data_IF_516618902662
#
_entry.id   IF_516618902662
#
_cell.length_a   1.000
_cell.length_b   1.000
_cell.length_c   1.000
_cell.angle_alpha   90.00
_cell.angle_beta   90.00
_cell.angle_gamma   90.00
#
_symmetry.space_group_name_H-M   'P 1'
#
loop_
_entity.id
_entity.type
_entity.pdbx_description
1 polymer ?
#
# COMPACT_ATOMS: atom_id res chain seq x y z
N UNK A 1 33.75 6.78 -17.31
CA UNK A 1 32.23 6.29 -17.23
C UNK A 1 31.47 5.99 -15.58
N UNK A 2 30.22 5.92 -14.86
CA UNK A 2 30.16 5.50 -14.06
C UNK A 2 28.73 5.43 -13.56
N UNK A 3 28.15 4.94 -12.14
CA UNK A 3 26.92 4.94 -12.40
C UNK A 3 26.71 5.98 -11.02
N UNK A 4 25.09 6.67 -11.99
CA UNK A 4 23.71 7.43 -10.81
C UNK A 4 22.40 6.81 -10.54
N UNK A 5 22.77 6.62 -9.00
CA UNK A 5 21.55 6.03 -8.79
C UNK A 5 20.33 7.23 -9.08
N UNK A 6 19.17 6.79 -9.20
CA UNK A 6 18.20 7.81 -9.02
C UNK A 6 16.79 7.16 -8.80
N UNK A 7 16.54 7.43 -7.50
CA UNK A 7 15.15 6.35 -6.76
C UNK A 7 14.49 7.46 -5.43
N UNK A 8 13.53 6.83 -5.66
CA UNK A 8 12.18 7.57 -4.60
C UNK A 8 12.76 6.87 -3.38
N UNK A 9 12.95 7.64 -1.95
CA UNK A 9 13.29 6.98 -0.97
C UNK A 9 11.53 6.72 -0.11
N UNK A 10 10.97 5.59 0.06
CA UNK A 10 9.88 5.71 0.44
C UNK A 10 9.81 4.01 1.60
N UNK A 11 8.76 4.17 2.22
CA UNK A 11 8.80 2.68 3.04
C UNK A 11 8.15 1.90 2.43
N UNK A 12 9.11 0.63 2.95
CA UNK A 12 8.88 -0.56 2.13
C UNK A 12 7.18 -1.31 2.38
N UNK A 13 6.50 -2.38 1.61
CA UNK A 13 5.26 -2.64 1.96
C UNK A 13 4.96 -3.99 2.88
N UNK A 14 6.25 -4.63 2.62
CA UNK A 14 6.87 -6.28 3.41
C UNK A 14 7.86 -6.50 4.26
N UNK A 15 8.84 -5.00 4.61
CA UNK A 15 9.96 -5.48 5.62
C UNK A 15 10.10 -3.65 6.19
N UNK A 16 10.89 -3.81 7.13
CA UNK A 16 10.92 -2.58 7.70
C UNK A 16 12.41 -3.11 7.83
N UNK A 17 13.28 -1.62 8.02
CA UNK A 17 14.74 -1.76 8.51
C UNK A 17 15.17 -0.42 7.99
N UNK A 18 16.54 -0.10 8.28
CA UNK A 18 17.70 1.35 8.01
C UNK A 18 17.28 1.32 6.36
N UNK A 19 17.15 0.41 5.80
CA UNK A 19 17.23 0.28 4.14
C UNK A 19 16.01 -0.26 4.02
N UNK A 20 14.69 0.76 3.37
CA UNK A 20 13.55 0.06 2.62
C UNK A 20 13.37 0.14 1.31
N UNK A 21 12.75 1.62 0.92
CA UNK A 21 12.78 1.48 -0.80
C UNK A 21 13.75 2.46 -0.86
N UNK A 22 14.79 2.63 -1.41
CA UNK A 22 15.50 3.73 -1.26
C UNK A 22 16.55 3.38 -2.67
N UNK A 23 17.87 4.38 -2.86
CA UNK A 23 18.73 3.90 -3.59
C UNK A 23 20.29 2.63 -3.77
N UNK A 24 20.18 2.36 -1.86
CA UNK A 24 20.47 0.50 -1.73
C UNK A 24 19.68 -0.43 -2.34
N UNK A 25 18.47 -0.01 -2.17
CA UNK A 25 17.16 -1.35 -2.67
C UNK A 25 17.86 -1.46 -4.57
N UNK A 26 17.54 0.14 -5.16
CA UNK A 26 17.87 0.40 -6.46
C UNK A 26 19.02 -0.43 -6.85
N UNK A 27 20.10 -0.80 -5.70
CA UNK A 27 21.22 -1.10 -6.47
C UNK A 27 21.39 -2.52 -6.26
N UNK A 28 20.48 -3.30 -5.13
CA UNK A 28 20.38 -4.91 -4.96
C UNK A 28 19.33 -4.92 -5.71
N UNK A 29 18.35 -4.65 -6.37
CA UNK A 29 17.37 -5.03 -7.22
C UNK A 29 16.92 -4.61 -8.25
N UNK A 30 17.07 -3.13 -8.49
CA UNK A 30 17.64 -2.58 -9.88
C UNK A 30 18.86 -3.11 -10.83
N UNK A 31 19.69 -2.84 -10.01
CA UNK A 31 20.72 -3.51 -10.77
C UNK A 31 20.42 -5.11 -10.97
N UNK A 32 20.50 -5.53 -9.69
CA UNK A 32 19.92 -6.88 -9.32
C UNK A 32 19.59 -7.82 -10.50
N UNK A 33 18.94 -6.92 -11.32
CA UNK A 33 17.69 -7.37 -11.98
C UNK A 33 16.90 -8.74 -11.46
N UNK A 34 16.46 -9.80 -12.49
CA UNK A 34 15.54 -11.19 -11.80
C UNK A 34 16.23 -11.50 -10.58
N UNK A 35 17.35 -11.91 -10.90
CA UNK A 35 18.46 -12.26 -9.89
C UNK A 35 18.77 -11.62 -8.37
N UNK A 36 18.98 -10.55 -8.40
CA UNK A 36 18.93 -9.68 -7.12
C UNK A 36 17.63 -9.78 -6.90
N UNK A 37 16.75 -9.54 -7.41
CA UNK A 37 14.92 -9.82 -6.86
C UNK A 37 14.98 -11.47 -5.94
N UNK A 38 14.79 -11.99 -7.00
CA UNK A 38 14.53 -14.10 -6.67
C UNK A 38 15.65 -14.02 -5.22
N UNK A 39 17.12 -13.76 -5.29
CA UNK A 39 17.83 -13.91 -4.04
C UNK A 39 17.10 -13.61 -2.93
N UNK A 40 17.21 -11.91 -2.90
CA UNK A 40 16.11 -11.41 -1.68
C UNK A 40 15.06 -11.92 -1.29
N UNK A 41 14.06 -11.98 -2.54
CA UNK A 41 12.76 -12.36 -2.13
C UNK A 41 12.49 -14.04 -1.51
N UNK A 42 13.63 -14.87 -1.76
CA UNK A 42 13.39 -16.22 -1.35
C UNK A 42 14.18 -16.47 0.11
N UNK A 43 14.33 -14.77 0.49
CA UNK A 43 14.92 -15.00 2.25
C UNK A 43 13.64 -14.62 3.21
N UNK A 44 13.99 -14.78 4.14
CA UNK A 44 12.33 -14.35 5.20
C UNK A 44 12.76 -13.07 5.09
N UNK A 45 11.38 -12.28 5.53
CA UNK A 45 11.78 -10.71 5.00
C UNK A 45 11.87 -10.22 6.65
N UNK A 46 12.20 -10.95 7.49
CA UNK A 46 13.17 -10.33 8.57
C UNK A 46 14.51 -9.80 8.36
N UNK A 47 14.87 -10.26 7.09
CA UNK A 47 16.31 -10.33 6.85
C UNK A 47 16.76 -9.54 5.72
N UNK A 48 15.58 -8.95 5.05
CA UNK A 48 15.25 -8.22 3.75
C UNK A 48 15.79 -6.90 3.53
N UNK A 49 15.83 -6.54 4.73
CA UNK A 49 16.87 -5.22 5.21
C UNK A 49 18.37 -5.23 5.02
N UNK A 50 18.57 -6.51 5.98
CA UNK A 50 20.38 -6.70 5.66
C UNK A 50 20.79 -6.87 4.69
N UNK A 51 20.10 -7.83 3.78
CA UNK A 51 20.34 -7.89 2.45
C UNK A 51 20.38 -7.01 1.68
N UNK A 52 19.29 -5.84 1.26
CA UNK A 52 18.96 -4.90 1.15
C UNK A 52 20.73 -4.04 1.16
N UNK A 53 21.09 -3.90 2.24
CA UNK A 53 22.25 -3.00 2.63
C UNK A 53 23.77 -4.21 2.55
N UNK A 54 23.86 -5.45 2.25
CA UNK A 54 24.99 -6.01 1.99
C UNK A 54 25.38 -6.08 0.20
N UNK A 55 24.07 -6.46 0.04
CA UNK A 55 23.92 -6.11 -1.65
C UNK A 55 24.40 -4.65 -2.06
N UNK A 56 23.87 -3.09 -1.41
CA UNK A 56 24.02 -2.70 -1.98
C UNK A 56 25.98 -2.03 -1.62
N UNK A 57 26.31 -2.22 -0.66
CA UNK A 57 27.52 -2.25 -0.50
C UNK A 57 28.69 -2.60 -0.76
N UNK A 58 28.31 -4.36 -1.44
CA UNK A 58 28.76 -4.78 -2.19
C UNK A 58 29.02 -4.30 -3.46
N UNK A 59 28.02 -3.74 -3.95
CA UNK A 59 27.78 -3.22 -5.64
C UNK A 59 28.55 -2.07 -4.96
N UNK A 60 28.69 -1.12 -4.27
CA UNK A 60 29.84 0.28 -4.35
C UNK A 60 30.84 -0.29 -4.28
N UNK A 61 31.46 -1.23 -3.37
CA UNK A 61 32.79 -1.73 -3.39
C UNK A 61 33.16 -2.09 -4.90
N UNK A 62 32.33 -2.63 -5.81
CA UNK A 62 32.89 -3.42 -6.71
C UNK A 62 32.56 -2.66 -8.14
N UNK A 63 31.60 -2.06 -8.35
CA UNK A 63 30.95 -1.11 -9.55
C UNK A 63 31.46 0.71 -9.37
N UNK A 64 31.58 1.41 -10.20
CA UNK A 64 32.03 2.68 -10.10
C UNK A 64 30.86 3.97 -10.14
N UNK A 65 29.99 3.47 -8.91
CA UNK A 65 29.02 4.43 -8.47
C UNK A 65 29.67 5.63 -7.87
N UNK A 66 29.13 6.97 -8.35
CA UNK A 66 29.16 7.70 -8.42
C UNK A 66 28.91 8.62 -7.11
N UNK A 67 27.32 8.07 -6.88
CA UNK A 67 26.37 8.76 -6.26
C UNK A 67 25.12 9.05 -6.13
N UNK A 68 24.36 9.02 -5.85
CA UNK A 68 22.69 9.19 -6.20
C UNK A 68 21.50 10.58 -6.29
N UNK A 69 20.76 10.51 -6.60
CA UNK A 69 19.35 11.52 -6.08
C UNK A 69 18.97 10.83 -5.52
N UNK A 70 18.52 11.36 -4.33
CA UNK A 70 17.21 10.43 -3.53
C UNK A 70 16.15 11.82 -3.41
N UNK A 71 14.78 11.03 -3.97
CA UNK A 71 13.46 11.92 -3.85
C UNK A 71 12.75 11.45 -3.18
N UNK A 72 12.17 12.61 -2.33
CA UNK A 72 11.14 11.84 -1.34
C UNK A 72 9.98 12.72 -2.09
N UNK A 73 8.87 12.36 -1.94
CA UNK A 73 7.26 12.70 -2.63
C UNK A 73 6.44 12.64 -1.39
N UNK A 74 5.49 13.51 -0.85
CA UNK A 74 4.18 14.08 -0.50
C UNK A 74 3.38 13.11 -0.45
N UNK A 75 2.17 12.93 0.30
CA UNK A 75 1.02 12.27 0.22
C UNK A 75 0.00 12.57 -0.72
N UNK A 76 0.96 13.96 -2.31
CA UNK A 76 -0.20 13.85 -3.07
C UNK A 76 0.83 13.52 -4.61
N UNK A 77 1.51 12.58 -4.40
CA UNK A 77 2.57 12.05 -5.45
C UNK A 77 3.80 13.32 -5.96
N UNK A 78 3.73 14.63 -5.22
CA UNK A 78 4.25 16.09 -5.04
C UNK A 78 5.64 15.54 -5.18
N UNK A 79 6.79 15.88 -5.31
CA UNK A 79 7.95 16.18 -5.04
C UNK A 79 8.15 16.89 -3.71
N UNK A 80 8.51 16.30 -2.61
CA UNK A 80 8.90 16.91 -1.62
C UNK A 80 10.11 17.52 -1.22
N UNK A 81 11.27 16.65 -1.93
CA UNK A 81 12.24 17.01 -1.57
C UNK A 81 13.64 15.74 -2.74
N UNK A 82 14.81 16.82 -3.30
CA UNK A 82 15.17 15.88 -3.97
C UNK A 82 16.72 15.88 -3.49
N UNK A 83 17.59 15.05 -3.12
CA UNK A 83 18.80 15.70 -2.21
C UNK A 83 19.92 14.82 -3.44
N UNK A 84 20.86 15.36 -3.88
CA UNK A 84 22.46 14.40 -3.91
C UNK A 84 23.02 13.95 -2.98
N UNK A 85 23.64 12.76 -2.84
CA UNK A 85 24.46 11.69 -2.48
C UNK A 85 25.56 11.59 -2.83
N UNK A 86 26.96 11.64 -2.22
CA UNK A 86 28.13 10.89 -2.67
C UNK A 86 27.78 9.48 -2.13
N UNK A 87 28.54 8.52 -2.60
CA UNK A 87 28.58 7.10 -1.93
C UNK A 87 28.34 6.88 -0.98
N UNK A 88 29.15 7.68 0.13
CA UNK A 88 29.06 7.37 1.56
C UNK A 88 28.03 8.33 2.61
N UNK A 89 27.91 9.07 1.76
CA UNK A 89 26.30 9.89 2.22
C UNK A 89 25.31 9.08 2.09
N UNK A 90 25.21 7.82 0.78
CA UNK A 90 23.94 7.27 0.64
C UNK A 90 23.80 6.20 1.70
N UNK A 91 24.82 5.55 2.53
CA UNK A 91 24.97 4.87 3.57
C UNK A 91 24.76 5.80 4.93
N UNK A 92 24.78 6.89 4.97
CA UNK A 92 24.52 7.92 6.32
C UNK A 92 23.09 8.34 6.23
N UNK A 93 22.78 8.91 5.29
CA UNK A 93 21.71 9.89 4.65
C UNK A 93 20.45 9.03 4.50
N UNK A 94 20.34 7.97 3.61
CA UNK A 94 19.02 7.31 3.46
C UNK A 94 18.26 6.53 4.37
N UNK A 95 18.74 6.48 5.30
CA UNK A 95 17.91 5.99 6.91
C UNK A 95 17.01 7.22 6.97
N UNK A 96 17.60 8.13 7.27
CA UNK A 96 17.19 9.49 7.72
C UNK A 96 16.09 9.73 6.91
N UNK A 97 16.26 10.17 5.34
CA UNK A 97 15.66 10.37 4.29
C UNK A 97 14.64 9.50 4.77
N UNK A 98 14.48 8.69 4.83
CA UNK A 98 13.54 7.16 5.12
C UNK A 98 12.61 7.72 6.38
N UNK A 99 13.08 7.95 7.39
CA UNK A 99 12.53 9.26 8.25
C UNK A 99 11.52 10.01 8.37
N UNK A 100 12.02 10.58 7.33
CA UNK A 100 11.54 12.16 6.88
C UNK A 100 10.09 11.62 5.66
N UNK A 101 10.24 10.80 4.65
CA UNK A 101 9.30 9.69 4.30
C UNK A 101 8.15 9.22 5.04
N UNK A 102 8.43 8.38 6.01
CA UNK A 102 7.53 8.35 6.54
C UNK A 102 6.34 9.35 7.34
N UNK A 103 7.10 10.56 7.38
CA UNK A 103 5.90 11.46 7.52
C UNK A 103 5.36 12.32 6.77
N UNK A 104 6.07 11.84 5.55
CA UNK A 104 5.63 12.91 4.24
C UNK A 104 4.12 12.27 3.59
N UNK A 105 4.22 10.66 3.02
CA UNK A 105 3.65 10.03 2.65
C UNK A 105 2.00 9.93 2.85
N UNK A 106 1.29 9.74 1.87
CA UNK A 106 -0.46 9.26 2.09
C UNK A 106 -0.58 8.46 3.83
N UNK A 107 -1.61 9.13 4.71
CA UNK A 107 -2.00 8.25 5.86
C UNK A 107 -3.40 8.58 5.89
N UNK A 108 -4.08 7.88 6.52
CA UNK A 108 -5.80 7.83 7.24
C UNK A 108 -5.22 8.59 8.65
N UNK A 109 -6.10 9.75 8.81
CA UNK A 109 -5.91 10.24 9.60
C UNK A 109 -6.99 9.85 11.30
N UNK A 110 -7.01 8.39 11.02
CA UNK A 110 -7.30 7.71 11.79
C UNK A 110 -7.09 6.25 12.40
N UNK A 111 -6.92 5.99 13.68
CA UNK A 111 -6.33 5.11 14.18
C UNK A 111 -6.68 3.84 13.77
N UNK A 112 -8.22 3.24 13.62
CA UNK A 112 -9.07 2.82 13.68
C UNK A 112 -10.47 2.38 12.63
N UNK A 113 -11.22 1.71 12.33
CA UNK A 113 -12.54 1.71 11.79
C UNK A 113 -13.17 0.30 11.77
N UNK A 114 -14.47 -0.06 11.68
CA UNK A 114 -14.58 -1.54 11.32
C UNK A 114 -14.67 -1.89 9.81
N UNK A 115 -15.15 -1.00 9.35
CA UNK A 115 -14.90 -1.13 7.50
C UNK A 115 -14.08 -0.47 6.93
N UNK A 116 -13.06 -0.93 6.11
CA UNK A 116 -12.45 -0.11 5.07
C UNK A 116 -12.69 -0.52 3.73
N UNK A 117 -13.53 0.30 3.37
CA UNK A 117 -13.78 0.01 1.51
C UNK A 117 -13.02 0.79 1.27
N UNK A 118 -12.26 0.11 -0.21
CA UNK A 118 -11.23 0.53 -1.15
C UNK A 118 -12.03 0.30 -3.02
N UNK A 119 -12.22 1.35 -3.56
CA UNK A 119 -13.38 1.17 -4.52
C UNK A 119 -12.31 0.00 -5.11
N UNK A 120 -10.58 1.03 -5.42
CA UNK A 120 -10.31 0.28 -6.52
C UNK A 120 -8.66 0.10 -6.36
N UNK A 121 -7.98 -1.53 -6.59
CA UNK A 121 -6.63 -1.93 -6.15
C UNK A 121 -5.95 -1.73 -7.79
N UNK A 122 -4.35 -2.08 -7.33
CA UNK A 122 -4.02 -1.71 -8.84
C UNK A 122 -2.32 -1.67 -8.98
N UNK A 123 -1.53 -2.26 -9.65
CA UNK A 123 0.13 -2.17 -9.72
C UNK A 123 0.38 -0.84 -9.78
N UNK A 124 -0.52 0.03 -10.79
CA UNK A 124 -0.60 1.15 -11.33
C UNK A 124 -0.53 2.35 -9.16
N UNK A 125 -1.11 1.59 -8.59
CA UNK A 125 -1.44 2.43 -7.03
C UNK A 125 -0.07 1.84 -6.15
N UNK A 126 -0.28 0.73 -6.08
CA UNK A 126 1.11 0.23 -5.30
C UNK A 126 1.06 -1.55 -5.58
N UNK A 127 2.25 -1.51 -5.29
CA UNK A 127 3.18 -3.29 -5.88
C UNK A 127 2.54 -4.22 -5.27
N UNK A 128 1.48 -4.50 -4.31
CA UNK A 128 0.82 -5.20 -4.05
C UNK A 128 -0.53 -4.83 -3.75
N UNK A 129 -0.92 -3.66 -4.82
CA UNK A 129 -1.91 -3.42 -5.33
C UNK A 129 -2.52 -2.17 -4.67
N UNK A 130 -2.33 -2.40 -3.31
CA UNK A 130 -2.63 -1.36 -2.39
C UNK A 130 -1.81 -0.94 -1.29
N UNK A 131 -1.61 0.11 -0.88
CA UNK A 131 -0.04 0.59 -0.01
C UNK A 131 -0.74 0.06 1.71
N UNK A 132 0.14 -0.79 2.25
CA UNK A 132 -0.37 -1.35 3.27
C UNK A 132 -0.01 -0.12 4.56
N UNK A 133 0.79 0.93 3.98
CA UNK A 133 0.96 2.21 5.09
C UNK A 133 -0.80 3.36 5.27
N UNK A 134 -1.17 3.26 4.37
CA UNK A 134 -2.39 3.02 4.52
C UNK A 134 -3.95 2.92 4.93
N UNK A 135 -3.69 1.14 4.08
CA UNK A 135 -4.70 0.45 4.31
C UNK A 135 -4.61 -0.17 5.65
N UNK A 136 -3.36 -0.47 6.16
CA UNK A 136 -2.95 -1.57 6.98
C UNK A 136 -2.76 -2.99 6.70
N UNK A 137 -3.02 -3.20 5.86
CA UNK A 137 -3.43 -4.90 5.07
C UNK A 137 -1.68 -5.02 4.56
N UNK A 138 -0.69 -5.24 5.59
CA UNK A 138 0.52 -5.50 5.32
C UNK A 138 0.41 -7.43 5.01
N UNK A 139 1.36 -7.45 3.96
CA UNK A 139 1.54 -8.80 3.46
C UNK A 139 2.14 -9.60 4.67
N UNK A 140 3.19 -8.94 4.97
CA UNK A 140 3.63 -9.83 6.15
C UNK A 140 3.70 -9.07 7.80
N UNK A 141 2.25 -9.39 8.62
CA UNK A 141 2.15 -8.12 9.31
C UNK A 141 2.78 -8.76 11.03
N UNK A 142 3.74 -9.77 10.96
CA UNK A 142 4.80 -10.17 11.78
C UNK A 142 5.98 -9.21 11.63
N UNK A 143 6.02 -8.56 10.44
CA UNK A 143 7.82 -8.00 9.93
C UNK A 143 7.32 -6.26 10.00
N UNK A 144 5.54 -6.14 9.96
CA UNK A 144 5.23 -4.70 9.04
C UNK A 144 4.24 -4.36 10.11
N UNK A 145 4.11 -2.94 10.44
CA UNK A 145 2.72 -2.22 10.79
C UNK A 145 2.52 -1.17 10.76
N UNK A 146 1.84 -0.40 10.63
CA UNK A 146 1.18 0.80 10.38
C UNK A 146 -0.06 0.89 9.43
N UNK A 147 -0.30 2.20 9.23
CA UNK A 147 -1.60 2.34 8.82
C UNK A 147 -3.37 2.53 9.36
N UNK A 148 -3.91 2.55 8.95
CA UNK A 148 -5.36 1.68 9.43
C UNK A 148 -5.28 0.65 10.30
N UNK A 149 -5.93 0.11 11.32
CA UNK A 149 -6.52 -0.85 12.00
C UNK A 149 -8.02 -1.09 11.56
N UNK A 150 -8.40 -1.29 10.19
CA UNK A 150 -9.83 -1.92 9.73
C UNK A 150 -10.11 -3.72 10.61
N UNK A 151 -11.11 -3.58 11.47
CA UNK A 151 -11.32 -5.01 10.78
C UNK A 151 -11.93 -5.98 10.28
N UNK A 152 -12.58 -5.13 9.12
CA UNK A 152 -12.86 -5.95 7.64
C UNK A 152 -12.22 -4.69 6.96
N UNK A 153 -11.65 -5.17 5.51
CA UNK A 153 -11.44 -4.70 4.65
C UNK A 153 -12.77 -5.16 3.20
N UNK A 154 -12.88 -4.11 2.67
CA UNK A 154 -13.49 -4.52 1.01
C UNK A 154 -12.78 -4.14 0.40
N UNK A 155 -12.95 -4.39 -0.95
CA UNK A 155 -12.69 -3.81 -2.45
C UNK A 155 -13.14 -3.90 -3.77
N UNK A 156 -13.43 -3.88 -4.13
CA UNK A 156 -14.64 -3.22 -4.89
C UNK A 156 -14.61 -3.88 -6.03
N UNK A 157 -13.47 -2.95 -6.54
CA UNK A 157 -12.28 -3.37 -7.82
C UNK A 157 -11.01 -3.44 -8.34
N UNK A 158 -10.72 -3.43 -9.52
CA UNK A 158 -8.98 -3.45 -9.51
C UNK A 158 -9.18 -2.24 -11.21
N UNK A 159 -8.50 -1.55 -11.40
CA UNK A 159 -7.66 -0.49 -12.19
C UNK A 159 -8.05 -0.99 -13.26
N UNK A 160 -7.83 -0.04 -14.85
CA UNK A 160 -8.11 -0.73 -16.06
C UNK A 160 -6.46 -0.68 -16.54
N UNK A 161 -5.08 0.08 -15.81
CA UNK A 161 -4.05 0.26 -15.69
C UNK A 161 -3.23 -1.29 -15.30
N UNK A 162 -3.93 -2.14 -14.29
CA UNK A 162 -3.25 -3.00 -13.89
C UNK A 162 -3.15 -4.22 -14.43
N UNK A 163 -4.70 -3.87 -15.91
CA UNK A 163 -4.44 -4.97 -17.18
C UNK A 163 -5.04 -6.43 -16.44
N UNK A 164 -5.71 -6.52 -15.69
CA UNK A 164 -6.30 -7.60 -14.82
C UNK A 164 -5.32 -8.04 -13.89
N UNK A 165 -4.15 -7.70 -13.26
CA UNK A 165 -3.45 -8.11 -12.34
C UNK A 165 -3.83 -7.84 -11.20
N UNK A 166 -4.61 -8.56 -10.22
CA UNK A 166 -5.23 -8.43 -9.38
C UNK A 166 -4.37 -9.00 -7.63
N UNK A 167 -3.25 -8.76 -7.87
CA UNK A 167 -2.04 -8.85 -6.84
C UNK A 167 -2.97 -7.97 -5.40
N UNK A 168 -2.99 -8.74 -4.58
CA UNK A 168 -3.09 -7.83 -3.14
C UNK A 168 -4.72 -8.23 -2.75
N UNK A 169 -5.32 -8.67 -3.38
CA UNK A 169 -7.15 -8.56 -3.83
C UNK A 169 -6.92 -9.54 -2.45
N UNK A 170 -6.25 -10.60 -1.76
CA UNK A 170 -6.27 -11.55 -1.03
C UNK A 170 -6.08 -11.36 0.32
N UNK A 171 -5.99 -9.73 0.42
CA UNK A 171 -5.28 -9.02 1.53
C UNK A 171 -6.80 -8.33 2.11
N UNK A 172 -8.09 -8.40 1.61
CA UNK A 172 -9.81 -8.17 2.20
C UNK A 172 -10.23 -9.49 2.23
N UNK A 173 -11.38 -9.04 3.41
CA UNK A 173 -12.37 -10.41 3.47
C UNK A 173 -13.23 -10.39 2.41
N UNK A 174 -13.42 -9.33 1.64
CA UNK A 174 -15.16 -9.09 1.05
C UNK A 174 -14.49 -8.66 -0.64
N UNK A 175 -14.92 -8.92 -1.39
CA UNK A 175 -14.92 -8.31 -2.85
C UNK A 175 -16.08 -8.61 -3.97
N UNK A 176 -15.80 -8.42 -4.90
CA UNK A 176 -17.14 -8.43 -5.93
C UNK A 176 -16.86 -9.35 -6.93
N UNK A 177 -18.14 -9.47 -7.02
CA UNK A 177 -18.35 -10.59 -8.86
C UNK A 177 -17.20 -9.74 -9.81
N UNK A 178 -17.80 -7.99 -10.18
CA UNK A 178 -17.14 -7.41 -11.03
C UNK A 178 -15.73 -7.66 -10.76
N UNK A 179 -14.65 -7.73 -9.61
CA UNK A 179 -13.35 -7.40 -9.65
C UNK A 179 -12.94 -9.07 -9.96
N UNK A 180 -13.49 -10.18 -9.44
CA UNK A 180 -13.29 -11.22 -10.10
C UNK A 180 -13.11 -11.67 -11.38
N UNK A 181 -14.25 -11.24 -12.29
CA UNK A 181 -14.45 -11.35 -13.89
C UNK A 181 -13.65 -10.77 -14.15
N UNK A 182 -12.92 -9.44 -13.98
CA UNK A 182 -11.68 -8.35 -14.22
C UNK A 182 -10.77 -9.45 -14.03
N UNK A 183 -10.38 -10.11 -13.14
CA UNK A 183 -9.07 -10.14 -13.30
C UNK A 183 -8.51 -11.39 -13.78
N UNK A 184 -7.49 -11.29 -14.03
CA UNK A 184 -6.77 -12.25 -15.07
C UNK A 184 -5.41 -13.36 -14.51
N UNK A 185 -5.78 -14.85 -14.35
CA UNK A 185 -5.16 -15.80 -13.83
C UNK A 185 -3.31 -15.39 -14.52
N UNK A 186 -3.19 -15.47 -16.06
CA UNK A 186 -1.95 -15.02 -16.31
C UNK A 186 -1.53 -13.72 -16.11
N UNK A 187 -1.75 -12.83 -15.35
CA UNK A 187 -1.05 -11.63 -14.79
C UNK A 187 -1.09 -11.80 -13.70
N UNK A 188 -1.72 -11.88 -12.92
CA UNK A 188 -2.01 -11.84 -11.80
C UNK A 188 -1.25 -13.13 -10.95
N UNK A 189 -0.50 -14.59 -11.12
CA UNK A 189 -0.40 -15.87 -10.76
C UNK A 189 1.42 -15.73 -10.78
N UNK A 190 1.90 -14.67 -12.14
CA UNK A 190 3.54 -14.94 -12.18
C UNK A 190 4.07 -14.08 -11.04
N UNK A 191 2.99 -12.65 -10.64
CA UNK A 191 3.42 -12.18 -9.36
C UNK A 191 3.87 -12.44 -8.74
N UNK A 192 2.93 -13.77 -8.19
CA UNK A 192 2.63 -14.26 -6.69
C UNK A 192 3.79 -15.58 -6.20
N UNK A 193 4.03 -15.71 -7.68
CA UNK A 193 5.19 -16.70 -7.98
C UNK A 193 6.47 -16.37 -7.56
N UNK A 194 6.70 -14.90 -8.09
CA UNK A 194 8.42 -14.32 -8.36
C UNK A 194 8.44 -13.24 -6.72
N UNK A 195 6.98 -13.25 -5.72
CA UNK A 195 7.16 -12.63 -4.95
C UNK A 195 7.41 -13.22 -3.41
N UNK A 196 6.53 -14.58 -3.85
CA UNK A 196 6.50 -15.67 -3.00
C UNK A 196 5.26 -15.90 -1.97
N UNK A 197 4.47 -14.75 -1.94
CA UNK A 197 3.42 -14.33 -1.18
C UNK A 197 2.12 -14.69 -2.06
N UNK A 198 2.02 -16.37 -1.90
CA UNK A 198 0.25 -17.06 -2.68
C UNK A 198 -0.94 -16.35 -2.61
N UNK A 199 -0.48 -15.55 -0.87
CA UNK A 199 -2.07 -15.17 -0.23
C UNK A 199 -2.29 -14.30 -0.79
N UNK A 200 -1.67 -13.02 -1.42
CA UNK A 200 -1.97 -11.90 -1.77
C UNK A 200 -3.04 -11.76 -3.07
N UNK A 201 -3.18 -13.62 -3.78
CA UNK A 201 -4.07 -13.93 -4.66
C UNK A 201 -4.99 -15.07 -4.37
N UNK A 202 -5.01 -14.76 -3.11
CA UNK A 202 -6.51 -15.15 -2.52
C UNK A 202 -7.67 -14.95 -3.10
N UNK A 203 -8.88 -15.35 -3.57
CA UNK A 203 -10.18 -14.79 -4.00
C UNK A 203 -11.00 -14.80 -2.74
N UNK A 204 -10.93 -13.60 -1.77
CA UNK A 204 -12.20 -13.63 -0.32
C UNK A 204 -13.29 -13.47 -0.75
N UNK A 205 -14.51 -13.28 0.00
CA UNK A 205 -15.59 -14.10 0.05
C UNK A 205 -16.16 -12.87 -0.85
N UNK A 206 -16.60 -13.25 -1.99
CA UNK A 206 -17.63 -12.84 -3.49
C UNK A 206 -18.83 -12.67 -3.45
N UNK A 207 -19.16 -11.22 -3.68
CA UNK A 207 -20.73 -10.48 -3.78
C UNK A 207 -20.99 -10.25 -4.26
N UNK A 208 -22.07 -9.86 -5.45
CA UNK A 208 -22.13 -9.99 -6.46
C UNK A 208 -22.72 -8.32 -6.77
N UNK A 209 -22.62 -7.26 -5.87
CA UNK A 209 -22.36 -5.78 -6.42
C UNK A 209 -22.09 -5.86 -5.00
N UNK A 210 -21.21 -4.55 -4.80
CA UNK A 210 -21.06 -3.12 -3.86
C UNK A 210 -22.05 -2.95 -2.44
N UNK A 211 -23.27 -2.68 -2.62
CA UNK A 211 -24.28 -2.85 -1.61
C UNK A 211 -24.09 -4.25 -0.96
N UNK A 212 -24.08 -5.18 -1.46
CA UNK A 212 -23.96 -6.69 -0.41
C UNK A 212 -22.45 -6.76 -0.06
N UNK A 213 -21.52 -6.60 -0.49
CA UNK A 213 -19.93 -6.60 -0.36
C UNK A 213 -19.73 -5.47 0.69
N UNK A 214 -20.28 -4.21 0.95
CA UNK A 214 -19.99 -3.73 2.16
C UNK A 214 -20.86 -4.02 3.29
N UNK A 215 -22.01 -4.28 3.04
CA UNK A 215 -23.36 -5.04 4.26
C UNK A 215 -23.06 -6.32 5.04
N UNK A 216 -22.64 -6.89 3.58
CA UNK A 216 -21.33 -8.60 4.21
C UNK A 216 -20.40 -7.74 5.41
N UNK A 217 -19.56 -7.04 5.10
CA UNK A 217 -18.34 -6.35 5.78
C UNK A 217 -18.69 -6.52 7.35
N UNK A 218 -19.64 -4.81 7.28
CA UNK A 218 -20.37 -4.36 8.32
C UNK A 218 -20.97 -5.28 9.34
N UNK A 219 -21.91 -6.47 8.35
CA UNK A 219 -23.02 -7.59 9.93
C UNK A 219 -21.41 -8.50 10.08
N UNK A 220 -19.93 -8.63 9.68
CA UNK A 220 -19.26 -8.98 9.97
C UNK A 220 -18.30 -8.93 11.21
N UNK A 221 -18.60 -7.59 11.99
CA UNK A 221 -17.67 -6.90 12.64
C UNK A 221 -17.79 -7.51 14.22
N UNK A 222 -17.54 -8.07 14.29
CA UNK A 222 -17.77 -8.94 16.09
C UNK A 222 -17.29 -7.98 17.12
N UNK A 223 -15.94 -7.13 16.83
CA UNK A 223 -15.13 -5.88 17.48
C UNK A 223 -15.63 -4.82 17.32
N UNK A 224 -16.67 -4.68 16.91
CA UNK A 224 -17.16 -2.91 16.70
C UNK A 224 -17.85 -2.70 17.94
N UNK A 225 -17.65 -1.57 18.31
CA UNK A 225 -17.63 -1.01 20.03
C UNK A 225 -19.49 -0.93 19.82
N UNK A 226 -19.88 -0.38 18.79
CA UNK A 226 -21.74 0.11 18.19
C UNK A 226 -22.09 -0.44 16.97
N UNK A 227 -22.71 -1.31 17.18
CA UNK A 227 -23.56 -1.71 16.07
C UNK A 227 -24.42 -1.19 15.19
N UNK A 228 -24.86 -0.30 15.95
CA UNK A 228 -25.70 0.83 15.40
C UNK A 228 -25.19 2.09 14.41
N UNK A 229 -24.19 2.29 15.24
CA UNK A 229 -23.39 3.24 14.31
C UNK A 229 -22.27 3.04 14.23
N UNK A 230 -22.16 1.85 13.32
CA UNK A 230 -20.79 1.34 12.80
C UNK A 230 -19.58 2.54 11.95
N UNK A 231 -18.23 2.46 12.35
CA UNK A 231 -17.14 3.26 11.70
C UNK A 231 -16.74 2.67 10.52
N UNK A 232 -17.57 3.32 9.35
CA UNK A 232 -16.55 2.84 7.93
C UNK A 232 -16.14 4.37 7.55
N UNK A 233 -14.83 3.89 6.50
CA UNK A 233 -14.33 4.54 5.81
C UNK A 233 -14.15 4.23 4.32
N UNK A 234 -14.66 4.81 2.96
CA UNK A 234 -14.45 4.73 2.05
C UNK A 234 -13.65 5.00 1.41
N UNK A 235 -12.38 4.57 0.56
CA UNK A 235 -11.11 5.68 -0.36
C UNK A 235 -11.63 5.33 -1.53
N UNK A 236 -11.34 6.36 -2.62
CA UNK A 236 -11.06 5.31 -4.10
C UNK A 236 -9.88 4.67 -4.57
N UNK A 237 -9.16 4.80 -3.86
CA UNK A 237 -7.66 4.12 -3.77
C UNK A 237 -6.60 4.19 -2.55
N UNK A 238 -5.82 4.04 -2.69
CA UNK A 238 -4.78 4.19 -1.46
C UNK A 238 -3.63 5.36 -1.66
N UNK A 239 -3.78 5.70 -3.14
CA UNK A 239 -3.02 6.91 -3.69
C UNK A 239 -3.87 8.00 -3.55
N UNK A 240 -5.47 8.22 -3.42
CA UNK A 240 -6.10 9.20 -3.48
C UNK A 240 -6.65 8.99 -2.24
N UNK A 241 -6.60 10.17 -1.11
CA UNK A 241 -7.19 9.97 0.22
C UNK A 241 -7.38 11.49 0.55
N UNK A 242 -7.16 11.83 -0.24
CA UNK A 242 -7.02 13.27 0.55
C UNK A 242 -8.81 14.07 0.51
N UNK A 243 -9.36 13.27 -0.26
CA UNK A 243 -11.23 13.42 -0.30
C UNK A 243 -11.58 11.62 0.05
N UNK A 244 -12.69 11.60 1.32
CA UNK A 244 -12.56 10.17 1.76
C UNK A 244 -14.03 10.26 2.47
N UNK A 245 -14.51 9.40 2.21
CA UNK A 245 -16.22 9.04 2.46
C UNK A 245 -16.16 8.01 3.90
N UNK A 246 -17.16 8.85 4.88
CA UNK A 246 -16.61 8.05 6.37
C UNK A 246 -18.16 8.25 6.94
N UNK A 247 -18.86 6.73 7.81
CA UNK A 247 -19.99 7.00 7.93
C UNK A 247 -20.71 7.90 9.12
N UNK A 248 -21.49 8.03 9.09
CA UNK A 248 -21.77 8.78 10.80
C UNK A 248 -21.23 8.33 12.18
N UNK A 249 -21.17 7.23 12.06
CA UNK A 249 -20.20 6.75 13.38
C UNK A 249 -18.64 7.24 13.42
N UNK A 250 -18.18 7.78 12.37
CA UNK A 250 -17.04 8.45 12.69
C UNK A 250 -16.84 9.95 12.95
N UNK A 251 -18.21 10.67 12.73
CA UNK A 251 -18.65 11.98 12.64
C UNK A 251 -17.72 12.58 13.74
N UNK A 252 -17.53 11.94 15.15
CA UNK A 252 -17.14 12.41 16.40
C UNK A 252 -15.46 12.74 16.46
N UNK A 253 -15.38 11.39 15.64
CA UNK A 253 -13.79 11.89 15.24
C UNK A 253 -13.21 12.72 14.56
N UNK A 254 -14.23 13.30 13.92
CA UNK A 254 -13.78 14.03 12.73
C UNK A 254 -14.05 16.14 13.37
N UNK A 255 -15.08 16.06 13.54
CA UNK A 255 -15.63 17.18 14.51
C UNK A 255 -14.72 17.76 15.24
N UNK A 256 -14.58 18.96 15.05
CA UNK A 256 -13.88 20.49 15.95
C UNK A 256 -12.28 19.40 15.53
N UNK A 257 -11.66 18.74 14.66
CA UNK A 257 -10.72 18.55 14.31
C UNK A 257 -10.26 19.01 13.61
N UNK A 258 -9.16 20.08 13.51
CA UNK A 258 -8.24 21.15 12.68
C UNK A 258 -8.33 20.17 11.51
N UNK A 259 -7.95 19.10 11.49
CA UNK A 259 -7.28 18.02 10.19
C UNK A 259 -8.01 17.83 9.30
N UNK A 260 -9.56 17.95 9.30
CA UNK A 260 -10.30 17.67 8.68
C UNK A 260 -11.39 19.19 8.43
N UNK A 261 -11.75 18.76 7.32
CA UNK A 261 -13.08 19.34 6.22
C UNK A 261 -14.02 18.29 6.27
N UNK A 262 -15.15 18.92 6.49
CA UNK A 262 -16.31 18.16 6.64
C UNK A 262 -17.44 18.88 5.25
N UNK A 263 -17.01 18.35 3.85
CA UNK A 263 -17.19 18.94 2.89
C UNK A 263 -19.21 18.84 2.38
N UNK A 264 -19.63 17.85 3.12
CA UNK A 264 -21.30 17.61 2.85
C UNK A 264 -21.98 17.11 4.02
N UNK A 265 -23.14 17.29 3.67
CA UNK A 265 -24.43 16.86 4.45
C UNK A 265 -24.00 14.90 4.72
N UNK A 266 -24.72 14.41 5.66
CA UNK A 266 -24.59 12.77 5.45
C UNK A 266 -25.56 12.81 4.46
N UNK A 267 -25.46 11.60 3.42
CA UNK A 267 -26.43 11.40 2.64
C UNK A 267 -26.42 9.71 2.45
N UNK A 268 -27.18 9.12 2.15
CA UNK A 268 -26.94 7.64 1.74
C UNK A 268 -25.79 7.33 0.16
N UNK A 269 -25.17 6.38 1.02
CA UNK A 269 -24.32 5.51 -0.32
C UNK A 269 -25.22 5.65 -1.51
N UNK A 270 -24.70 6.32 -3.05
CA UNK A 270 -25.44 6.64 -4.29
C UNK A 270 -25.15 5.20 -5.19
N UNK A 271 -25.86 4.03 -4.43
CA UNK A 271 -26.02 2.91 -5.15
C UNK A 271 -27.24 2.90 -6.36
N UNK A 272 -26.13 2.61 -7.53
CA UNK A 272 -27.20 2.36 -9.04
C UNK A 272 -28.79 0.95 -8.85
N UNK A 273 -29.27 0.53 -9.22
CA UNK A 273 -30.40 -0.07 -9.66
C UNK A 273 -29.81 -1.61 -9.16
N UNK A 274 -28.60 -1.81 -9.62
CA UNK A 274 -28.28 -3.44 -9.28
C UNK A 274 -27.04 -3.30 -8.15
N UNK A 275 -26.83 -2.29 -7.12
CA UNK A 275 -26.69 -2.29 -6.01
C UNK A 275 -24.94 -1.64 -6.32
N UNK A 276 -24.58 -0.80 -6.99
CA UNK A 276 -23.00 -0.45 -7.48
C UNK A 276 -22.86 1.04 -7.30
N UNK A 277 -22.14 1.30 -6.68
CA UNK A 277 -21.30 2.63 -6.68
C UNK A 277 -20.61 3.39 -7.88
N UNK A 278 -19.88 2.44 -8.83
CA UNK A 278 -19.84 3.08 -10.24
C UNK A 278 -19.61 1.66 -11.41
#
# INVERSE_FOLDING_TARGET
>A
HGIILYNRIKPHTSFRGPYESGLMKMMAIGLGKQHGAESIHHQSPAIMHELVEEYGRTIMENAPVLGGIAIIENAYDDTYLIKGLSPEEIITEEPKLKEISYKTIAHLLFDKCDVLVVDKIGKNISGDGMDPNVSGRFVQPKYCSGGIQAEKCVILDITDETHGNAQGVGLAEVTTRRLVNRMKLEMTYPTGVTNTFLHLMKIPMIMDNDREAIQLALMCCPEAEDHDHMKMIRIPNTAHIGVIEISEGMLPLVKNNPNFEILTEPYDLPFDENGNLF
#
